data_IF_359677021296
#
_entry.id   IF_359677021296
#
_cell.length_a   1.000
_cell.length_b   1.000
_cell.length_c   1.000
_cell.angle_alpha   90.00
_cell.angle_beta   90.00
_cell.angle_gamma   90.00
#
_symmetry.space_group_name_H-M   'P 1'
#
loop_
_entity.id
_entity.type
_entity.pdbx_description
1 polymer ?
#
# COMPACT_ATOMS: atom_id res chain seq x y z
N UNK A 1 89.15 -42.79 41.65
CA UNK A 1 87.70 -43.45 41.20
C UNK A 1 87.31 -42.93 39.34
N UNK A 2 87.25 -43.63 38.29
CA UNK A 2 87.26 -43.01 37.26
C UNK A 2 85.60 -42.26 37.16
N UNK A 3 85.96 -40.93 36.98
CA UNK A 3 85.35 -39.82 36.50
C UNK A 3 83.84 -40.52 35.80
N UNK A 4 83.08 -40.82 36.03
CA UNK A 4 81.56 -41.20 35.47
C UNK A 4 80.94 -39.56 34.54
N UNK A 5 81.07 -38.81 35.59
CA UNK A 5 80.38 -37.62 35.13
C UNK A 5 81.17 -37.37 33.36
N UNK A 6 81.97 -37.51 33.49
CA UNK A 6 82.07 -37.02 31.68
C UNK A 6 81.57 -37.89 30.49
N UNK A 7 80.91 -38.52 31.02
CA UNK A 7 80.03 -39.79 30.29
C UNK A 7 78.69 -39.39 29.93
N UNK A 8 78.07 -38.61 31.04
CA UNK A 8 76.76 -38.26 31.53
C UNK A 8 76.55 -36.57 30.50
N UNK A 9 77.66 -36.02 30.37
CA UNK A 9 77.86 -34.60 29.60
C UNK A 9 76.95 -34.56 27.94
N UNK A 10 75.99 -33.79 27.42
CA UNK A 10 75.49 -33.97 26.36
C UNK A 10 76.14 -34.02 25.39
N UNK A 11 77.35 -33.45 25.38
CA UNK A 11 78.38 -32.97 24.43
C UNK A 11 79.66 -34.31 24.39
N UNK A 12 79.53 -35.25 24.55
CA UNK A 12 79.94 -36.43 24.78
C UNK A 12 80.29 -36.77 23.69
N UNK A 13 81.72 -36.67 22.94
CA UNK A 13 82.29 -37.54 21.63
C UNK A 13 83.14 -38.62 21.61
N UNK A 14 82.51 -39.83 21.55
CA UNK A 14 82.81 -40.95 21.41
C UNK A 14 84.15 -40.71 20.96
N UNK A 15 84.51 -40.16 19.42
CA UNK A 15 85.78 -40.53 19.03
C UNK A 15 86.99 -39.29 19.34
N UNK A 16 86.96 -38.50 19.40
CA UNK A 16 87.39 -37.70 20.30
C UNK A 16 88.19 -38.05 21.61
N UNK A 17 87.52 -38.74 22.71
CA UNK A 17 87.39 -39.76 23.82
C UNK A 17 88.59 -40.34 23.59
N UNK A 18 88.45 -41.75 22.81
CA UNK A 18 88.98 -42.66 22.06
C UNK A 18 90.03 -42.29 21.68
N UNK A 19 90.12 -41.19 20.90
CA UNK A 19 91.52 -40.47 20.63
C UNK A 19 92.45 -39.86 22.22
N UNK A 20 92.10 -38.84 22.46
CA UNK A 20 92.61 -39.14 23.88
C UNK A 20 92.96 -40.07 24.44
N UNK A 21 92.41 -41.05 24.33
CA UNK A 21 93.05 -42.29 25.86
C UNK A 21 94.22 -42.69 24.78
N UNK A 22 94.07 -43.22 23.56
CA UNK A 22 95.30 -44.09 22.69
C UNK A 22 96.33 -42.47 22.59
N UNK A 23 96.19 -41.42 22.69
CA UNK A 23 97.48 -40.51 22.84
C UNK A 23 97.34 -40.54 24.20
N UNK A 24 97.13 -40.98 25.40
CA UNK A 24 97.76 -40.79 26.55
C UNK A 24 98.39 -42.22 27.04
N UNK A 25 98.18 -43.12 26.35
CA UNK A 25 98.89 -44.75 26.34
C UNK A 25 99.94 -44.66 25.69
N UNK A 26 99.91 -44.01 24.63
CA UNK A 26 101.18 -44.01 23.56
C UNK A 26 102.48 -42.98 23.76
N UNK A 27 103.61 -43.25 24.07
CA UNK A 27 104.46 -42.75 23.87
C UNK A 27 105.36 -42.22 22.67
N UNK A 28 105.47 -40.59 22.02
CA UNK A 28 106.13 -40.73 20.63
C UNK A 28 106.94 -41.12 20.26
N UNK A 29 107.73 -41.80 20.69
CA UNK A 29 108.82 -42.87 20.65
C UNK A 29 108.85 -44.19 20.24
N UNK A 30 107.75 -45.07 20.57
CA UNK A 30 107.66 -46.35 20.23
C UNK A 30 106.95 -46.92 18.59
N UNK A 31 107.41 -47.71 17.94
CA UNK A 31 107.33 -47.91 16.34
C UNK A 31 106.35 -48.80 16.17
N UNK A 32 105.38 -49.53 17.30
CA UNK A 32 104.28 -50.21 17.22
C UNK A 32 103.09 -49.45 18.53
N UNK A 33 101.82 -49.23 17.89
CA UNK A 33 100.99 -48.61 18.48
C UNK A 33 100.11 -49.54 19.55
N UNK A 34 100.31 -49.65 20.88
CA UNK A 34 99.74 -50.57 22.12
C UNK A 34 98.21 -50.34 22.06
N UNK A 35 97.53 -50.64 21.14
CA UNK A 35 96.10 -50.42 21.26
C UNK A 35 95.32 -51.81 22.64
N UNK A 36 96.08 -52.61 23.35
CA UNK A 36 95.61 -53.44 24.23
C UNK A 36 94.96 -52.75 25.16
N UNK A 37 96.23 -52.38 25.61
CA UNK A 37 95.82 -51.08 27.13
C UNK A 37 95.02 -49.99 27.03
N UNK A 38 94.51 -49.33 26.01
CA UNK A 38 93.42 -48.59 25.69
C UNK A 38 91.66 -49.50 25.90
N UNK A 39 92.03 -50.33 25.20
CA UNK A 39 91.38 -51.59 24.88
C UNK A 39 90.87 -51.80 26.09
N UNK A 40 91.73 -52.59 26.97
CA UNK A 40 91.49 -53.13 28.45
C UNK A 40 90.82 -51.63 29.20
N UNK A 41 91.34 -50.61 29.35
CA UNK A 41 90.74 -49.64 30.11
C UNK A 41 89.52 -49.21 29.92
N UNK A 42 88.86 -48.98 28.83
CA UNK A 42 87.37 -48.96 27.92
C UNK A 42 86.90 -50.01 28.38
N UNK A 43 86.94 -51.13 27.99
CA UNK A 43 86.63 -52.61 28.57
C UNK A 43 86.21 -52.65 30.17
N UNK A 44 86.90 -52.35 31.03
CA UNK A 44 86.91 -52.30 32.93
C UNK A 44 85.76 -51.10 32.92
N UNK A 45 86.26 -49.56 32.54
CA UNK A 45 85.29 -48.60 32.49
C UNK A 45 83.74 -48.82 31.75
N UNK A 46 83.40 -49.60 30.97
CA UNK A 46 82.46 -50.31 30.42
C UNK A 46 81.56 -51.36 31.45
N UNK A 47 82.35 -52.05 32.21
CA UNK A 47 82.22 -52.90 32.87
C UNK A 47 81.28 -52.47 34.22
N UNK A 48 82.67 -51.51 34.66
CA UNK A 48 82.10 -50.94 36.20
C UNK A 48 80.88 -49.98 36.02
N UNK A 49 80.83 -49.26 34.53
CA UNK A 49 78.92 -48.68 34.59
C UNK A 49 78.27 -49.61 34.10
N UNK A 50 78.36 -51.24 33.72
CA UNK A 50 77.17 -51.45 33.93
C UNK A 50 76.77 -52.07 35.26
N UNK A 51 78.19 -52.73 36.06
CA UNK A 51 77.52 -52.66 37.47
C UNK A 51 76.53 -51.57 38.28
N UNK A 52 77.20 -50.43 38.14
CA UNK A 52 76.74 -49.18 38.35
C UNK A 52 75.37 -48.84 37.97
N UNK A 53 75.37 -49.24 37.22
CA UNK A 53 73.56 -49.07 36.50
C UNK A 53 72.60 -50.39 37.10
N UNK A 54 73.34 -51.49 36.92
CA UNK A 54 72.67 -53.18 38.05
C UNK A 54 72.57 -52.18 39.23
N UNK A 55 73.40 -51.65 39.96
CA UNK A 55 72.74 -51.54 41.43
C UNK A 55 72.57 -50.07 41.22
N UNK A 56 72.32 -49.37 40.64
CA UNK A 56 71.59 -48.22 40.66
C UNK A 56 69.80 -48.83 40.24
N UNK A 57 69.67 -49.90 39.33
CA UNK A 57 68.54 -50.21 38.63
C UNK A 57 67.89 -51.15 39.96
N UNK A 58 68.95 -52.10 40.60
CA UNK A 58 69.01 -52.71 42.08
C UNK A 58 68.22 -52.07 43.49
N UNK A 59 68.76 -50.98 43.59
CA UNK A 59 68.49 -49.74 44.28
C UNK A 59 67.01 -49.18 43.91
N UNK A 60 66.45 -48.67 42.73
CA UNK A 60 65.60 -48.01 42.66
C UNK A 60 64.27 -49.07 41.86
N UNK A 61 64.56 -49.98 41.73
CA UNK A 61 63.66 -51.30 40.93
C UNK A 61 62.17 -50.98 41.46
N UNK A 62 62.27 -50.63 43.08
CA UNK A 62 60.51 -50.08 43.07
C UNK A 62 59.57 -49.01 42.25
N UNK A 63 60.81 -48.08 42.41
CA UNK A 63 60.02 -46.64 41.78
C UNK A 63 60.01 -47.23 39.88
N UNK A 64 61.09 -47.97 39.95
CA UNK A 64 61.16 -47.95 38.31
C UNK A 64 59.77 -49.04 37.82
N UNK A 65 59.77 -49.78 38.93
CA UNK A 65 58.37 -50.50 38.27
C UNK A 65 56.91 -50.09 38.85
N UNK A 66 56.80 -48.97 39.46
CA UNK A 66 55.86 -48.08 39.93
C UNK A 66 55.88 -47.33 38.72
N UNK A 67 56.85 -46.86 38.15
CA UNK A 67 56.67 -45.83 37.17
C UNK A 67 56.15 -46.51 35.71
N UNK A 68 56.85 -47.73 35.60
CA UNK A 68 56.71 -48.78 34.71
C UNK A 68 54.69 -49.15 34.62
N UNK A 69 54.62 -49.19 35.46
CA UNK A 69 53.00 -49.62 35.91
C UNK A 69 52.25 -48.43 35.39
N UNK A 70 52.43 -47.09 36.11
CA UNK A 70 51.67 -46.03 36.05
C UNK A 70 51.39 -45.39 34.62
N UNK A 71 52.64 -45.78 33.82
CA UNK A 71 52.93 -45.49 32.39
C UNK A 71 51.76 -46.43 31.41
N UNK A 72 51.86 -47.84 32.10
CA UNK A 72 51.23 -48.61 31.32
C UNK A 72 49.61 -48.78 31.59
N UNK A 73 49.15 -48.36 32.51
CA UNK A 73 48.27 -48.13 33.13
C UNK A 73 47.26 -46.79 32.12
N UNK A 74 48.05 -45.49 32.15
CA UNK A 74 47.93 -44.43 31.43
C UNK A 74 48.30 -44.72 29.98
N UNK A 75 48.47 -45.79 29.26
CA UNK A 75 48.53 -45.90 28.18
C UNK A 75 47.33 -46.43 28.02
N UNK A 76 46.18 -47.96 28.66
CA UNK A 76 45.83 -48.58 28.51
C UNK A 76 44.27 -47.63 28.96
N UNK A 77 44.50 -46.85 29.57
CA UNK A 77 43.31 -45.76 30.05
C UNK A 77 42.69 -44.73 28.63
N UNK A 78 43.99 -44.74 27.91
CA UNK A 78 44.52 -43.49 26.61
C UNK A 78 43.45 -44.67 25.59
N UNK A 79 44.10 -45.75 25.34
CA UNK A 79 43.42 -46.62 23.94
C UNK A 79 42.14 -46.65 24.84
N UNK A 80 41.80 -46.93 26.13
CA UNK A 80 40.30 -47.25 26.36
C UNK A 80 39.27 -46.06 26.19
N UNK A 81 39.78 -44.78 26.25
CA UNK A 81 39.12 -43.21 25.78
C UNK A 81 39.02 -43.23 24.16
N UNK A 82 40.03 -43.79 23.59
CA UNK A 82 40.41 -43.53 22.05
C UNK A 82 39.07 -44.14 21.15
N UNK A 83 38.47 -45.26 21.41
CA UNK A 83 37.30 -45.83 21.06
C UNK A 83 36.53 -44.61 20.79
N UNK A 84 35.82 -44.61 22.97
CA UNK A 84 34.61 -43.51 22.49
C UNK A 84 34.89 -42.13 22.07
N UNK A 85 36.39 -41.64 21.88
CA UNK A 85 35.98 -40.11 20.94
C UNK A 85 35.77 -40.58 19.76
N UNK A 86 36.29 -41.50 19.51
CA UNK A 86 36.58 -41.68 18.02
C UNK A 86 35.01 -42.31 17.59
N UNK A 87 34.04 -42.65 18.41
CA UNK A 87 32.47 -42.86 18.12
C UNK A 87 31.62 -41.73 18.72
N UNK A 88 31.93 -40.75 19.21
CA UNK A 88 31.43 -39.60 19.35
C UNK A 88 32.16 -38.40 18.22
N UNK A 89 33.06 -38.95 17.59
CA UNK A 89 33.54 -38.19 16.60
C UNK A 89 32.74 -38.31 15.37
N UNK A 90 32.35 -39.47 15.54
CA UNK A 90 31.61 -40.15 13.86
C UNK A 90 30.41 -39.70 14.41
N UNK A 91 29.48 -40.07 15.63
CA UNK A 91 28.18 -39.35 15.45
C UNK A 91 27.69 -37.82 15.31
N UNK A 92 29.01 -37.28 15.54
CA UNK A 92 28.84 -35.46 15.64
C UNK A 92 28.88 -35.62 13.99
N UNK A 93 29.58 -35.98 13.40
CA UNK A 93 29.73 -36.58 11.95
C UNK A 93 28.42 -36.28 11.00
N UNK A 94 28.12 -37.51 11.70
CA UNK A 94 26.81 -38.09 11.43
C UNK A 94 25.72 -37.07 11.68
N UNK A 95 25.53 -36.46 12.81
CA UNK A 95 25.02 -35.57 12.94
C UNK A 95 24.44 -33.81 12.20
N UNK A 96 26.13 -34.12 11.88
CA UNK A 96 26.92 -32.84 11.26
C UNK A 96 25.92 -32.87 9.69
N UNK A 97 26.57 -34.24 9.15
CA UNK A 97 26.19 -34.31 7.79
C UNK A 97 24.37 -34.74 7.55
N UNK A 98 23.70 -35.39 8.38
CA UNK A 98 22.19 -36.15 8.25
C UNK A 98 21.69 -35.14 8.67
N UNK A 99 21.98 -34.03 9.35
CA UNK A 99 20.94 -33.06 9.46
C UNK A 99 21.08 -31.86 9.52
N UNK A 100 22.30 -31.17 10.44
CA UNK A 100 23.02 -29.49 9.25
C UNK A 100 23.20 -29.56 8.37
N UNK A 101 23.72 -30.15 7.45
CA UNK A 101 23.81 -30.08 6.05
C UNK A 101 22.07 -29.99 5.37
N UNK A 102 21.22 -30.70 5.67
CA UNK A 102 20.11 -30.43 4.64
C UNK A 102 19.17 -29.49 5.43
N UNK A 103 19.47 -29.37 6.68
CA UNK A 103 18.97 -28.03 7.16
C UNK A 103 18.90 -26.66 6.61
N UNK A 104 20.39 -26.53 6.42
CA UNK A 104 20.75 -25.41 5.52
C UNK A 104 20.51 -25.27 4.38
N UNK A 105 20.21 -26.34 3.66
CA UNK A 105 19.89 -26.45 1.70
C UNK A 105 18.57 -25.78 2.28
N UNK A 106 17.56 -26.88 3.08
CA UNK A 106 16.31 -26.55 2.93
C UNK A 106 16.14 -24.65 3.74
N UNK A 107 16.85 -24.24 4.35
CA UNK A 107 16.66 -23.19 4.89
C UNK A 107 16.77 -22.03 3.05
N UNK A 108 18.27 -22.79 3.00
CA UNK A 108 18.31 -21.25 1.23
C UNK A 108 17.01 -21.42 0.65
N UNK A 109 16.14 -23.09 0.40
CA UNK A 109 15.65 -23.21 -0.83
C UNK A 109 14.37 -22.48 -0.55
N UNK A 110 13.54 -22.47 1.24
CA UNK A 110 12.93 -21.95 1.72
C UNK A 110 12.80 -20.46 1.14
N UNK A 111 13.98 -19.36 1.91
CA UNK A 111 14.52 -18.39 1.20
C UNK A 111 14.05 -17.61 0.02
N UNK A 112 14.97 -18.71 -1.04
CA UNK A 112 14.57 -18.40 -2.20
C UNK A 112 12.80 -18.77 -2.82
N UNK A 113 12.01 -20.06 -2.28
CA UNK A 113 10.99 -19.86 -2.16
C UNK A 113 10.04 -18.76 -1.69
N UNK A 114 10.14 -18.30 -0.79
CA UNK A 114 9.78 -16.94 -0.09
C UNK A 114 10.04 -15.58 -0.45
N UNK A 115 11.39 -15.74 -1.39
CA UNK A 115 11.30 -14.52 -2.09
C UNK A 115 10.27 -14.62 -3.82
N UNK A 116 10.32 -16.08 -4.31
CA UNK A 116 9.94 -16.01 -5.65
C UNK A 116 8.25 -15.61 -5.49
N UNK A 117 7.64 -16.65 -3.61
CA UNK A 117 6.29 -15.85 -3.82
C UNK A 117 6.03 -15.11 -3.39
N UNK A 118 6.95 -13.64 -3.07
CA UNK A 118 6.59 -12.39 -2.57
C UNK A 118 6.38 -11.83 -3.77
N UNK A 119 7.35 -11.69 -4.93
CA UNK A 119 7.66 -11.23 -6.10
C UNK A 119 6.73 -11.48 -6.91
N UNK A 120 6.14 -12.81 -6.90
CA UNK A 120 4.65 -13.35 -7.85
C UNK A 120 3.46 -13.14 -7.51
N UNK A 121 3.35 -12.55 -5.66
CA UNK A 121 1.89 -11.76 -5.11
C UNK A 121 2.02 -10.23 -5.87
N UNK A 122 3.64 -9.60 -5.66
CA UNK A 122 3.52 -8.64 -6.19
C UNK A 122 3.28 -8.50 -7.69
N UNK A 123 3.86 -9.23 -8.36
CA UNK A 123 3.22 -9.29 -10.15
C UNK A 123 1.96 -9.27 -10.18
N UNK A 124 1.12 -10.21 -9.50
CA UNK A 124 -0.47 -10.82 -9.85
C UNK A 124 -1.02 -9.34 -9.31
N UNK A 125 -0.75 -8.71 -8.22
CA UNK A 125 -1.02 -7.48 -7.65
C UNK A 125 -1.04 -6.12 -8.72
N UNK A 126 0.07 -6.09 -9.30
CA UNK A 126 0.50 -5.25 -10.49
C UNK A 126 -0.44 -5.35 -11.85
N UNK A 127 -0.68 -6.94 -12.39
CA UNK A 127 -1.22 -7.37 -13.18
C UNK A 127 -2.58 -6.90 -13.17
N UNK A 128 -2.94 -7.09 -11.77
CA UNK A 128 -4.63 -6.96 -11.55
C UNK A 128 -4.85 -5.46 -11.64
N UNK A 129 -3.89 -4.97 -10.46
CA UNK A 129 -4.16 -3.22 -11.25
C UNK A 129 -3.84 -2.73 -12.55
N UNK A 130 -3.19 -3.19 -13.66
CA UNK A 130 -2.83 -2.95 -14.76
C UNK A 130 -4.39 -3.48 -15.37
N UNK A 131 -4.82 -4.70 -15.25
CA UNK A 131 -6.12 -5.17 -15.89
C UNK A 131 -7.57 -3.86 -15.50
N UNK A 132 -7.13 -4.01 -14.68
CA UNK A 132 -8.35 -2.46 -14.33
C UNK A 132 -8.27 -1.43 -14.72
N UNK A 133 -6.99 -0.85 -14.70
CA UNK A 133 -6.38 0.41 -15.54
C UNK A 133 -6.86 0.43 -17.39
N UNK A 134 -6.78 -0.60 -17.78
CA UNK A 134 -6.80 -0.81 -18.83
C UNK A 134 -8.60 -1.20 -19.10
N UNK A 135 -9.13 -1.41 -17.94
CA UNK A 135 -10.83 -1.61 -18.83
C UNK A 135 -11.06 -0.54 -17.96
N UNK A 136 -10.82 1.00 -17.18
CA UNK A 136 -11.04 1.61 -16.73
C UNK A 136 -11.21 2.98 -18.06
N UNK A 137 -9.98 2.37 -19.15
CA UNK A 137 -9.59 2.95 -20.07
C UNK A 137 -11.19 2.80 -21.48
N UNK A 138 -11.14 1.25 -20.86
CA UNK A 138 -12.14 1.21 -22.25
C UNK A 138 -13.74 1.19 -21.34
N UNK A 139 -13.97 1.71 -20.53
CA UNK A 139 -15.57 1.76 -20.05
C UNK A 139 -16.20 3.24 -20.31
N UNK A 140 -17.34 2.93 -21.51
CA UNK A 140 -17.58 4.40 -21.72
C UNK A 140 -19.02 4.78 -20.80
N UNK A 141 -19.13 3.69 -19.73
CA UNK A 141 -20.15 4.22 -18.65
C UNK A 141 -19.46 5.02 -17.60
N UNK A 142 -20.36 6.18 -17.02
CA UNK A 142 -19.46 6.87 -16.05
C UNK A 142 -19.72 6.06 -14.65
N UNK A 143 -20.81 6.05 -14.20
CA UNK A 143 -20.62 4.81 -13.09
C UNK A 143 -19.96 3.85 -12.83
N UNK A 144 -19.84 3.13 -14.05
CA UNK A 144 -18.60 1.62 -14.26
C UNK A 144 -17.39 2.38 -14.35
N UNK A 145 -17.03 3.22 -14.25
CA UNK A 145 -16.05 3.96 -14.73
C UNK A 145 -15.45 4.57 -12.78
N UNK A 146 -16.28 5.01 -12.83
CA UNK A 146 -16.33 5.49 -10.94
C UNK A 146 -15.99 4.56 -10.01
N UNK A 147 -16.79 2.80 -10.04
CA UNK A 147 -16.53 1.72 -9.71
C UNK A 147 -15.06 1.59 -9.49
N UNK A 148 -14.65 1.59 -11.35
CA UNK A 148 -13.22 0.33 -10.93
C UNK A 148 -12.08 1.78 -10.33
N UNK A 149 -12.25 3.00 -10.40
CA UNK A 149 -11.73 3.97 -10.15
C UNK A 149 -11.39 3.43 -8.45
N UNK A 150 -12.83 3.22 -7.70
CA UNK A 150 -12.75 2.91 -6.00
C UNK A 150 -12.09 1.83 -6.17
N UNK A 151 -12.20 0.92 -6.78
CA UNK A 151 -11.82 -0.64 -6.88
C UNK A 151 -10.07 -0.28 -7.03
N UNK A 152 -9.64 0.45 -7.50
CA UNK A 152 -8.18 0.43 -7.90
C UNK A 152 -7.72 1.28 -6.69
N UNK A 153 -8.06 2.20 -6.18
CA UNK A 153 -8.04 3.07 -4.67
C UNK A 153 -8.13 1.69 -3.49
N UNK A 154 -8.96 1.27 -3.75
CA UNK A 154 -8.95 -0.14 -2.70
C UNK A 154 -7.96 -1.08 -2.86
N UNK A 155 -7.75 -1.71 -4.03
CA UNK A 155 -6.96 -2.42 -4.12
C UNK A 155 -5.26 -1.90 -3.61
N UNK A 156 -5.09 -0.45 -4.18
CA UNK A 156 -3.74 0.69 -3.73
C UNK A 156 -3.85 0.43 -2.39
N UNK A 157 -4.57 0.62 -1.19
CA UNK A 157 -4.57 0.65 -0.28
C UNK A 157 -4.17 -1.13 0.49
N UNK A 158 -4.88 -1.49 0.15
CA UNK A 158 -4.50 -3.18 0.48
C UNK A 158 -2.95 -3.61 0.23
N UNK A 159 -2.94 -3.42 -1.15
CA UNK A 159 -0.93 -3.82 -1.36
C UNK A 159 -0.23 -2.44 -1.18
N UNK A 160 0.05 -1.49 0.17
CA UNK A 160 0.96 -0.61 -0.28
C UNK A 160 2.19 -1.05 -1.32
N UNK A 161 3.00 -2.22 -0.49
CA UNK A 161 4.25 -2.67 -1.51
C UNK A 161 4.50 -2.32 -3.10
N UNK A 162 3.04 -1.60 -3.35
CA UNK A 162 3.21 -1.38 -5.19
C UNK A 162 3.55 0.06 -4.98
N UNK A 163 3.57 0.96 -3.93
CA UNK A 163 3.70 2.36 -4.03
C UNK A 163 5.44 2.37 -4.16
N UNK A 164 6.07 1.49 -4.26
CA UNK A 164 7.48 1.65 -4.26
C UNK A 164 8.12 1.05 -5.93
N UNK A 165 7.05 0.62 -6.58
CA UNK A 165 7.56 0.44 -8.32
C UNK A 165 7.03 2.19 -8.65
N UNK A 166 7.80 2.01 -9.85
CA UNK A 166 7.65 3.37 -10.86
C UNK A 166 7.00 3.42 -11.48
N UNK A 167 6.96 2.25 -12.08
CA UNK A 167 5.60 2.21 -12.88
C UNK A 167 4.15 2.22 -12.04
N UNK A 168 4.09 1.73 -11.45
CA UNK A 168 2.92 2.26 -10.27
C UNK A 168 2.52 3.30 -10.30
N UNK A 169 4.06 4.19 -9.69
CA UNK A 169 3.55 5.64 -9.46
C UNK A 169 3.35 6.19 -10.44
N UNK A 170 3.80 5.77 -11.48
CA UNK A 170 3.23 6.83 -13.22
C UNK A 170 1.86 6.59 -13.48
N UNK A 171 1.67 5.27 -13.11
CA UNK A 171 0.23 4.87 -13.63
C UNK A 171 -1.03 5.80 -12.25
N UNK A 172 -0.45 5.74 -11.30
CA UNK A 172 -1.38 6.34 -9.92
C UNK A 172 -1.33 7.97 -10.28
N UNK A 173 -0.37 8.80 -10.95
CA UNK A 173 -0.93 9.82 -11.56
C UNK A 173 -1.50 10.15 -12.50
N UNK A 174 -1.62 8.91 -13.87
CA UNK A 174 -2.51 9.24 -14.66
C UNK A 174 -3.76 8.92 -13.78
N UNK A 175 -4.10 8.00 -13.29
CA UNK A 175 -5.58 7.51 -12.17
C UNK A 175 -5.73 8.71 -11.93
N UNK A 176 -5.13 9.89 -10.89
CA UNK A 176 -5.16 10.98 -10.94
C UNK A 176 -6.39 12.23 -11.84
N UNK A 177 -5.23 12.00 -13.01
CA UNK A 177 -5.82 13.09 -14.40
C UNK A 177 -7.02 12.31 -14.66
N UNK A 178 -6.95 10.84 -15.00
CA UNK A 178 -8.08 10.26 -15.32
C UNK A 178 -9.69 10.70 -14.34
N UNK A 179 -9.41 10.87 -13.23
CA UNK A 179 -10.25 10.77 -11.80
C UNK A 179 -10.29 12.36 -11.89
N UNK A 180 -10.08 13.54 -12.12
CA UNK A 180 -10.57 14.73 -12.97
C UNK A 180 -11.30 14.84 -14.24
N UNK A 181 -10.97 14.02 -14.69
CA UNK A 181 -11.23 14.16 -16.02
C UNK A 181 -12.79 13.92 -16.32
N UNK A 182 -12.75 12.69 -15.18
CA UNK A 182 -14.25 11.70 -15.03
C UNK A 182 -15.05 13.07 -14.30
N UNK A 183 -14.50 13.28 -12.93
CA UNK A 183 -15.22 14.23 -11.97
C UNK A 183 -15.98 15.71 -13.52
N UNK A 184 -15.06 16.09 -14.37
CA UNK A 184 -15.26 16.97 -14.72
C UNK A 184 -16.33 16.67 -15.52
N UNK A 185 -16.33 15.37 -16.43
CA UNK A 185 -17.48 15.17 -17.32
C UNK A 185 -18.82 15.08 -16.62
N UNK A 186 -18.56 14.25 -15.39
CA UNK A 186 -19.85 14.09 -14.14
C UNK A 186 -20.33 15.21 -13.85
N UNK A 187 -19.56 16.38 -13.57
CA UNK A 187 -20.21 17.83 -13.72
C UNK A 187 -20.43 18.18 -14.38
N UNK A 188 -19.98 18.43 -15.84
CA UNK A 188 -20.74 18.48 -16.98
C UNK A 188 -21.94 17.89 -17.56
N UNK A 189 -22.29 16.55 -16.69
CA UNK A 189 -23.27 15.96 -17.16
C UNK A 189 -24.55 16.70 -16.80
N UNK A 190 -24.37 16.71 -15.14
CA UNK A 190 -25.47 16.80 -14.26
C UNK A 190 -25.54 18.77 -14.43
N UNK A 191 -25.18 19.79 -15.02
CA UNK A 191 -24.93 21.02 -15.64
C UNK A 191 -25.75 21.09 -17.10
N UNK A 192 -25.67 19.78 -17.80
CA UNK A 192 -26.29 19.95 -18.83
C UNK A 192 -27.82 19.36 -19.13
N UNK A 193 -28.51 19.07 -17.51
CA UNK A 193 -29.60 18.73 -17.78
C UNK A 193 -30.67 19.38 -18.43
N UNK A 194 -31.76 19.41 -19.13
CA UNK A 194 -32.55 20.15 -19.84
C UNK A 194 -34.00 19.29 -19.81
N UNK A 195 -35.04 20.34 -19.84
CA UNK A 195 -35.80 20.03 -19.45
C UNK A 195 -36.81 18.76 -20.73
N UNK A 196 -36.06 18.51 -21.60
CA UNK A 196 -35.92 17.76 -22.78
C UNK A 196 -35.66 16.36 -22.58
N UNK A 197 -35.19 16.23 -21.50
CA UNK A 197 -33.99 15.08 -21.19
C UNK A 197 -34.78 13.97 -21.79
N UNK A 198 -33.52 13.01 -23.01
CA UNK A 198 -34.42 12.10 -23.62
C UNK A 198 -33.74 10.87 -22.45
N UNK A 199 -34.59 9.68 -22.91
CA UNK A 199 -34.50 8.45 -21.95
C UNK A 199 -32.73 8.20 -21.71
N UNK A 200 -32.28 8.05 -22.65
CA UNK A 200 -30.78 8.15 -22.91
C UNK A 200 -29.71 9.15 -21.61
N UNK A 201 -29.93 10.42 -21.81
CA UNK A 201 -29.63 11.24 -21.09
C UNK A 201 -30.13 10.96 -19.63
N UNK A 202 -31.37 10.59 -19.53
CA UNK A 202 -31.55 10.24 -18.14
C UNK A 202 -30.94 9.43 -17.36
N UNK A 203 -30.53 8.08 -18.41
CA UNK A 203 -29.77 7.17 -17.43
C UNK A 203 -28.18 7.38 -17.53
N UNK A 204 -27.71 8.53 -18.35
CA UNK A 204 -26.38 8.94 -18.55
C UNK A 204 -26.38 10.08 -17.06
N UNK A 205 -26.99 11.02 -16.97
CA UNK A 205 -26.68 11.57 -15.46
C UNK A 205 -27.36 10.79 -14.15
N UNK A 206 -28.36 9.59 -14.48
CA UNK A 206 -28.26 8.45 -12.97
C UNK A 206 -26.81 8.31 -12.64
N UNK A 207 -26.12 8.19 -14.05
CA UNK A 207 -24.36 7.13 -13.97
C UNK A 207 -23.82 8.14 -13.61
N UNK A 208 -23.75 9.39 -14.25
CA UNK A 208 -22.94 10.56 -13.39
C UNK A 208 -23.33 11.16 -11.89
N UNK A 209 -24.19 11.12 -11.80
CA UNK A 209 -24.93 11.22 -10.35
C UNK A 209 -23.88 9.72 -9.35
N UNK A 210 -24.58 8.62 -9.49
CA UNK A 210 -23.99 7.63 -8.83
C UNK A 210 -21.96 7.82 -9.15
N UNK A 211 -21.47 7.95 -9.85
CA UNK A 211 -20.33 8.18 -9.95
C UNK A 211 -19.78 8.81 -9.50
N UNK A 212 -19.80 10.18 -9.08
CA UNK A 212 -19.57 11.54 -8.33
C UNK A 212 -20.23 11.15 -6.76
N UNK A 213 -20.92 10.32 -7.00
CA UNK A 213 -21.49 10.08 -5.34
C UNK A 213 -20.23 9.06 -4.79
N UNK A 214 -20.09 7.95 -5.79
CA UNK A 214 -19.23 7.16 -4.85
C UNK A 214 -17.57 7.94 -4.85
N UNK A 215 -17.26 8.74 -5.89
CA UNK A 215 -16.20 9.65 -6.05
C UNK A 215 -15.90 10.55 -4.72
N UNK A 216 -16.73 11.46 -4.64
CA UNK A 216 -16.85 12.59 -4.21
C UNK A 216 -18.11 13.32 -3.78
N UNK A 217 -18.78 12.85 -2.50
CA UNK A 217 -19.90 13.86 -2.24
C UNK A 217 -20.07 15.10 -1.95
N UNK A 218 -19.03 15.55 -1.97
CA UNK A 218 -19.07 17.63 -1.50
C UNK A 218 -19.19 18.17 -3.15
N UNK A 219 -18.26 17.28 -3.97
CA UNK A 219 -18.67 17.67 -5.53
C UNK A 219 -19.60 17.36 -6.07
N UNK A 220 -20.55 16.58 -5.78
CA UNK A 220 -21.84 16.02 -6.31
C UNK A 220 -23.00 17.09 -5.14
N UNK A 221 -22.81 17.75 -4.02
CA UNK A 221 -23.38 18.63 -3.47
C UNK A 221 -23.46 19.94 -4.65
N UNK A 222 -22.01 20.20 -5.01
CA UNK A 222 -21.81 21.32 -4.97
C UNK A 222 -22.01 21.74 -6.82
N UNK A 223 -21.85 20.51 -7.29
CA UNK A 223 -22.73 20.05 -8.64
C UNK A 223 -23.75 20.54 -8.91
N UNK A 224 -25.00 19.88 -8.12
CA UNK A 224 -26.40 20.50 -7.84
C UNK A 224 -26.51 21.96 -7.19
N UNK A 225 -25.91 22.28 -6.49
CA UNK A 225 -26.38 23.74 -6.10
C UNK A 225 -26.00 24.40 -7.28
N UNK A 226 -24.68 24.63 -8.44
CA UNK A 226 -24.42 25.26 -9.48
C UNK A 226 -25.40 24.65 -9.92
N UNK A 227 -25.76 24.01 -10.32
CA UNK A 227 -27.02 23.61 -11.67
C UNK A 227 -27.93 24.35 -10.94
N UNK A 228 -28.22 24.43 -9.64
CA UNK A 228 -29.63 25.27 -8.91
C UNK A 228 -29.54 26.62 -9.76
N UNK A 229 -28.53 27.32 -9.12
CA UNK A 229 -27.59 29.00 -9.33
C UNK A 229 -27.72 29.13 -10.57
N UNK A 230 -27.27 28.37 -11.81
CA UNK A 230 -27.55 28.91 -12.98
C UNK A 230 -28.83 28.48 -13.50
N UNK A 231 -29.54 28.04 -13.29
CA UNK A 231 -31.48 27.82 -13.65
C UNK A 231 -31.69 29.25 -12.69
N UNK A 232 -31.66 29.57 -12.01
CA UNK A 232 -32.12 30.46 -11.09
C UNK A 232 -31.66 31.94 -11.76
N UNK A 233 -30.50 31.72 -12.16
CA UNK A 233 -29.62 33.26 -12.46
C UNK A 233 -30.29 33.48 -14.07
N UNK A 234 -30.57 32.26 -14.90
CA UNK A 234 -30.86 32.52 -16.19
C UNK A 234 -32.56 32.64 -16.46
N UNK A 235 -33.21 32.15 -15.33
CA UNK A 235 -34.75 32.31 -15.30
C UNK A 235 -34.61 34.13 -14.80
N UNK A 236 -33.67 34.65 -14.19
CA UNK A 236 -34.49 36.12 -13.32
C UNK A 236 -33.46 36.87 -14.56
N UNK A 237 -32.33 36.30 -15.47
CA UNK A 237 -32.09 37.36 -16.75
C UNK A 237 -32.97 37.45 -17.58
N UNK A 238 -33.86 35.66 -17.99
CA UNK A 238 -35.10 35.53 -19.04
C UNK A 238 -35.89 36.50 -18.55
N UNK A 239 -36.38 36.89 -17.26
CA UNK A 239 -37.66 37.97 -16.65
C UNK A 239 -36.76 39.25 -17.04
N UNK A 240 -36.25 39.67 -16.51
CA UNK A 240 -35.38 41.18 -16.62
C UNK A 240 -35.18 41.89 -17.78
N UNK A 241 -35.27 40.63 -19.28
CA UNK A 241 -35.57 41.17 -20.35
C UNK A 241 -37.09 41.29 -20.76
N UNK A 242 -38.09 40.58 -20.26
CA UNK A 242 -39.19 39.98 -20.72
C UNK A 242 -40.37 40.90 -20.14
N UNK A 243 -40.09 41.69 -19.01
CA UNK A 243 -40.89 42.61 -18.24
C UNK A 243 -41.40 43.76 -19.12
N UNK A 244 -40.74 44.01 -20.01
CA UNK A 244 -40.77 44.87 -20.66
C UNK A 244 -42.12 44.61 -22.12
N UNK A 245 -42.84 43.58 -22.07
CA UNK A 245 -43.74 43.37 -23.52
C UNK A 245 -44.77 41.98 -23.04
N UNK A 246 -46.32 42.16 -23.09
CA UNK A 246 -47.54 40.99 -22.51
C UNK A 246 -46.60 39.68 -22.86
N UNK A 247 -46.38 39.62 -24.18
CA UNK A 247 -45.95 38.50 -25.59
C UNK A 247 -44.74 37.89 -25.05
N UNK A 248 -43.77 38.67 -24.48
CA UNK A 248 -42.04 37.72 -23.96
C UNK A 248 -42.19 37.53 -23.12
N UNK A 249 -43.52 38.23 -21.88
CA UNK A 249 -43.74 37.59 -20.26
C UNK A 249 -44.19 36.14 -20.03
N UNK A 250 -45.32 35.68 -21.16
CA UNK A 250 -45.60 34.64 -21.60
C UNK A 250 -44.81 33.69 -22.08
N UNK A 251 -43.89 34.21 -22.60
CA UNK A 251 -42.66 33.02 -23.51
C UNK A 251 -41.47 32.68 -22.37
N UNK A 252 -41.11 33.97 -21.79
CA UNK A 252 -40.46 33.74 -20.77
C UNK A 252 -40.96 32.97 -19.17
N UNK A 253 -42.50 32.96 -19.36
CA UNK A 253 -43.10 32.09 -18.18
C UNK A 253 -42.77 30.82 -18.29
N UNK A 254 -43.00 30.29 -19.92
CA UNK A 254 -42.94 28.82 -20.25
C UNK A 254 -41.65 28.34 -20.35
N UNK A 255 -40.69 28.94 -20.34
CA UNK A 255 -39.04 28.59 -20.85
C UNK A 255 -38.51 28.75 -19.05
N UNK A 256 -39.31 29.62 -18.31
CA UNK A 256 -39.17 29.10 -16.47
C UNK A 256 -39.16 27.96 -16.10
N UNK A 257 -40.80 27.57 -16.78
CA UNK A 257 -41.47 26.31 -15.82
C UNK A 257 -40.33 25.04 -16.81
N UNK A 258 -39.68 25.03 -17.95
CA UNK A 258 -38.87 24.53 -18.44
C UNK A 258 -37.71 24.07 -17.45
N UNK A 259 -37.19 25.42 -16.95
CA UNK A 259 -35.98 25.36 -15.96
C UNK A 259 -36.37 24.55 -14.55
N UNK A 260 -37.76 24.86 -14.46
CA UNK A 260 -38.37 24.07 -13.10
C UNK A 260 -38.57 22.46 -13.49
N UNK A 261 -39.01 22.37 -14.49
CA UNK A 261 -38.80 20.90 -15.00
C UNK A 261 -37.68 19.48 -14.67
N UNK A 262 -36.47 20.93 -15.62
CA UNK A 262 -35.20 20.32 -14.91
C UNK A 262 -34.74 19.85 -13.78
N UNK A 263 -34.85 21.23 -13.13
CA UNK A 263 -34.82 21.07 -11.59
C UNK A 263 -35.52 19.85 -10.74
N UNK A 264 -37.06 19.99 -11.39
CA UNK A 264 -37.77 18.44 -10.88
C UNK A 264 -36.76 17.34 -11.44
N UNK A 265 -36.48 16.79 -12.25
CA UNK A 265 -36.07 15.83 -12.95
C UNK A 265 -34.34 15.78 -12.41
N UNK A 266 -34.24 16.65 -12.03
CA UNK A 266 -32.73 16.23 -11.21
C UNK A 266 -33.03 15.75 -9.52
N UNK A 267 -34.15 16.52 -9.10
CA UNK A 267 -34.54 15.98 -8.01
C UNK A 267 -35.32 14.46 -7.88
N UNK A 268 -36.12 14.09 -8.68
CA UNK A 268 -36.18 12.58 -9.14
C UNK A 268 -35.21 11.60 -9.41
N UNK A 269 -34.07 12.27 -10.01
CA UNK A 269 -33.00 11.27 -10.41
C UNK A 269 -31.65 11.12 -8.81
N UNK A 270 -31.67 12.30 -8.58
CA UNK A 270 -31.09 12.23 -7.24
C UNK A 270 -31.92 11.15 -6.10
N UNK A 271 -33.19 11.12 -5.89
CA UNK A 271 -33.96 10.22 -5.34
C UNK A 271 -33.29 9.23 -5.42
N UNK A 272 -33.77 8.55 -6.84
CA UNK A 272 -33.56 6.91 -7.40
C UNK A 272 -32.32 6.36 -7.62
N UNK A 273 -31.12 7.62 -7.62
CA UNK A 273 -30.03 7.26 -7.29
C UNK A 273 -29.64 6.22 -6.58
N UNK A 274 -28.75 5.16 -6.49
CA UNK A 274 -28.45 3.90 -5.36
C UNK A 274 -27.31 3.82 -5.56
N UNK A 275 -26.26 3.97 -4.61
CA UNK A 275 -25.03 3.74 -4.18
C UNK A 275 -24.95 1.96 -4.66
N UNK A 276 -23.99 1.08 -5.16
CA UNK A 276 -24.07 0.12 -5.42
C UNK A 276 -23.01 -0.58 -3.89
N UNK A 277 -23.61 -1.84 -3.26
CA UNK A 277 -22.71 -2.01 -1.98
C UNK A 277 -21.71 -2.42 -2.01
N UNK A 278 -21.19 -2.03 -0.60
CA UNK A 278 -19.54 -2.22 -0.65
C UNK A 278 -18.90 -3.70 -0.56
N UNK A 279 -20.11 -4.85 -0.30
CA UNK A 279 -20.21 -6.08 -0.07
C UNK A 279 -21.05 -7.37 -0.24
N UNK A 280 -21.40 -8.51 -0.15
CA UNK A 280 -22.81 -8.99 -0.40
C UNK A 280 -23.52 -9.16 0.59
N UNK A 281 -23.25 -8.51 1.77
CA UNK A 281 -24.05 -8.26 2.79
C UNK A 281 -24.42 -6.62 3.27
N UNK A 282 -23.91 -5.85 2.85
CA UNK A 282 -24.70 -4.32 2.67
C UNK A 282 -25.64 -4.06 1.94
N UNK A 283 -26.90 -3.45 2.60
CA UNK A 283 -27.66 -2.91 1.62
C UNK A 283 -27.45 -1.70 0.94
N UNK A 284 -27.99 -1.38 -0.37
CA UNK A 284 -27.62 -0.49 -1.06
C UNK A 284 -28.05 0.92 -0.77
N UNK A 285 -27.49 1.83 -0.18
CA UNK A 285 -27.35 3.20 0.15
C UNK A 285 -28.23 3.88 -0.53
N UNK A 286 -28.95 4.69 -0.74
CA UNK A 286 -29.78 5.63 -1.58
C UNK A 286 -29.25 6.49 -1.63
N UNK A 287 -28.61 7.33 -2.99
CA UNK A 287 -27.48 8.60 -2.69
C UNK A 287 -28.46 9.91 -1.98
N UNK A 288 -30.04 9.63 -1.58
CA UNK A 288 -31.28 10.41 -0.80
C UNK A 288 -30.54 10.75 0.44
N UNK A 289 -30.14 9.70 1.20
CA UNK A 289 -29.50 9.55 2.47
C UNK A 289 -27.93 10.26 2.65
N UNK A 290 -27.27 10.41 1.42
CA UNK A 290 -26.46 11.05 2.15
C UNK A 290 -26.60 12.64 2.92
N UNK A 291 -25.28 12.84 4.20
CA UNK A 291 -26.44 13.67 4.79
C UNK A 291 -26.27 15.19 3.94
N UNK A 292 -25.19 15.24 3.44
CA UNK A 292 -25.00 16.67 2.55
C UNK A 292 -26.29 16.61 1.42
N UNK A 293 -26.56 16.34 0.77
CA UNK A 293 -27.71 15.88 -0.21
C UNK A 293 -28.87 15.66 0.56
N UNK A 294 -29.47 15.44 1.63
CA UNK A 294 -30.44 15.21 2.26
C UNK A 294 -30.31 17.13 3.05
N UNK A 295 -29.87 17.71 3.16
CA UNK A 295 -29.70 18.77 3.85
C UNK A 295 -30.17 20.38 2.34
N UNK A 296 -29.85 19.63 1.61
CA UNK A 296 -30.08 20.30 0.35
C UNK A 296 -31.48 19.91 -0.52
N UNK A 297 -31.98 18.48 -0.27
CA UNK A 297 -33.10 17.84 -0.72
C UNK A 297 -34.32 18.65 0.29
N UNK A 298 -34.09 18.50 2.09
CA UNK A 298 -34.57 19.14 3.11
C UNK A 298 -35.79 20.41 2.43
N UNK A 299 -35.37 20.99 1.88
CA UNK A 299 -36.07 22.98 1.45
C UNK A 299 -36.66 22.45 -0.04
N UNK A 300 -36.49 21.11 -0.66
CA UNK A 300 -37.45 20.76 -1.66
C UNK A 300 -36.58 21.82 -2.73
N UNK A 301 -36.05 21.37 -3.66
CA UNK A 301 -35.31 22.28 -4.74
C UNK A 301 -36.70 23.14 -5.69
N UNK A 302 -37.51 22.85 -5.55
CA UNK A 302 -38.32 23.64 -6.71
C UNK A 302 -38.96 24.60 -5.89
N UNK A 303 -39.16 24.35 -4.20
CA UNK A 303 -39.88 25.50 -3.78
C UNK A 303 -38.82 26.40 -3.36
N UNK A 304 -37.57 26.17 -3.51
CA UNK A 304 -36.46 27.39 -3.27
C UNK A 304 -36.21 28.22 -4.67
N UNK A 305 -36.23 27.42 -5.84
CA UNK A 305 -36.13 27.75 -6.87
C UNK A 305 -37.64 28.88 -7.18
N UNK A 306 -38.44 28.52 -7.37
CA UNK A 306 -39.83 29.70 -7.33
C UNK A 306 -39.91 30.86 -6.50
N UNK A 307 -39.61 30.37 -4.92
CA UNK A 307 -39.25 31.31 -3.84
C UNK A 307 -38.28 32.46 -4.63
N UNK A 308 -37.01 32.41 -5.15
CA UNK A 308 -35.58 33.65 -5.69
C UNK A 308 -36.61 33.68 -7.13
N UNK A 309 -36.85 33.30 -7.72
CA UNK A 309 -37.84 33.62 -9.00
C UNK A 309 -38.57 34.49 -8.82
N UNK A 310 -39.83 34.64 -7.92
CA UNK A 310 -40.71 35.15 -7.41
C UNK A 310 -39.92 36.28 -6.91
N UNK A 311 -39.48 36.56 -5.56
CA UNK A 311 -38.53 37.47 -5.46
C UNK A 311 -37.83 38.39 -6.06
N UNK A 312 -37.44 37.81 -7.31
CA UNK A 312 -36.48 38.69 -8.08
C UNK A 312 -37.75 39.51 -9.35
N UNK A 313 -38.57 38.85 -9.25
CA UNK A 313 -39.97 39.12 -10.39
C UNK A 313 -40.67 40.15 -9.15
N UNK A 314 -40.53 39.82 -8.26
CA UNK A 314 -41.15 41.29 -7.17
C UNK A 314 -40.69 42.82 -7.48
N UNK A 315 -39.39 42.21 -7.10
CA UNK A 315 -38.13 43.30 -6.92
C UNK A 315 -38.36 44.06 -8.59
N UNK A 316 -38.35 44.05 -9.42
CA UNK A 316 -38.13 44.10 -10.93
C UNK A 316 -39.59 44.99 -11.51
N UNK A 317 -40.85 44.06 -10.72
CA UNK A 317 -41.85 44.80 -10.85
C UNK A 317 -42.26 46.26 -10.33
N UNK A 318 -41.68 46.19 -9.33
CA UNK A 318 -41.39 47.71 -8.10
C UNK A 318 -40.73 48.93 -8.86
N UNK A 319 -39.60 48.19 -9.51
CA UNK A 319 -38.36 48.96 -10.49
C UNK A 319 -38.94 49.58 -11.39
N UNK A 320 -39.85 49.11 -12.12
CA UNK A 320 -40.52 49.23 -13.39
C UNK A 320 -42.05 50.37 -12.94
N UNK A 321 -42.54 50.34 -11.65
CA UNK A 321 -43.65 51.26 -11.14
C UNK A 321 -42.86 52.62 -10.93
N UNK A 322 -41.98 52.64 -10.04
CA UNK A 322 -40.95 53.63 -9.81
C UNK A 322 -40.33 54.18 -11.01
N UNK A 323 -40.07 53.89 -12.16
CA UNK A 323 -39.35 54.22 -13.19
C UNK A 323 -40.41 54.92 -14.67
N UNK A 324 -42.00 54.29 -14.44
CA UNK A 324 -43.23 54.90 -15.23
C UNK A 324 -42.36 54.48 -16.18
N UNK A 325 -41.97 53.21 -17.25
CA UNK A 325 -41.68 52.78 -17.83
C UNK A 325 -43.14 52.20 -18.99
N UNK A 326 -42.54 52.46 -20.25
CA UNK A 326 -43.76 52.28 -21.39
C UNK A 326 -43.92 51.06 -21.16
N UNK A 327 -45.33 50.20 -21.73
CA UNK A 327 -45.89 49.15 -20.99
C UNK A 327 -46.50 48.58 -19.99
N UNK A 328 -46.40 49.48 -18.78
CA UNK A 328 -46.74 49.26 -17.62
C UNK A 328 -48.66 49.40 -17.45
N UNK A 329 -48.75 50.23 -18.59
CA UNK A 329 -50.39 50.40 -18.76
C UNK A 329 -51.39 48.86 -19.05
N UNK A 330 -50.61 48.64 -19.90
CA UNK A 330 -50.71 47.34 -20.74
C UNK A 330 -50.61 45.91 -19.42
N UNK A 331 -49.69 45.80 -18.94
CA UNK A 331 -49.54 44.76 -17.90
C UNK A 331 -50.79 44.88 -16.54
N UNK A 332 -50.84 46.20 -16.14
CA UNK A 332 -51.84 46.84 -15.78
C UNK A 332 -53.46 45.44 -16.13
N UNK A 333 -53.43 46.48 -16.88
CA UNK A 333 -55.19 45.99 -18.12
C UNK A 333 -54.71 44.24 -17.56
N UNK A 334 -53.67 44.02 -18.38
CA UNK A 334 -53.67 42.13 -17.88
C UNK A 334 -53.80 41.29 -16.94
N UNK A 335 -53.39 42.22 -15.83
CA UNK A 335 -53.14 41.39 -14.37
C UNK A 335 -53.29 40.26 -14.51
N UNK A 336 -55.19 40.07 -14.24
CA UNK A 336 -55.91 38.99 -14.16
C UNK A 336 -55.70 37.28 -15.23
N UNK A 337 -55.52 37.70 -16.52
CA UNK A 337 -54.78 37.08 -17.12
C UNK A 337 -53.33 36.41 -16.75
N UNK A 338 -52.38 37.46 -16.46
CA UNK A 338 -50.90 37.12 -15.90
C UNK A 338 -50.90 36.36 -14.86
N UNK A 339 -51.96 36.38 -13.92
CA UNK A 339 -51.73 35.51 -12.72
C UNK A 339 -52.29 34.33 -13.11
N UNK A 340 -52.71 33.52 -14.25
CA UNK A 340 -53.72 32.36 -14.93
C UNK A 340 -52.23 31.85 -15.83
N UNK A 341 -51.45 32.72 -16.28
CA UNK A 341 -50.21 32.40 -17.21
C UNK A 341 -49.46 31.96 -16.06
N UNK A 342 -48.93 32.87 -15.10
CA UNK A 342 -48.30 32.38 -13.69
C UNK A 342 -48.50 31.23 -13.16
N UNK A 343 -49.68 30.93 -12.86
CA UNK A 343 -50.28 29.81 -12.25
C UNK A 343 -50.34 28.66 -13.24
N UNK A 344 -50.43 28.66 -14.47
CA UNK A 344 -50.37 27.44 -15.12
C UNK A 344 -48.83 27.10 -15.50
N UNK A 345 -47.77 28.23 -15.66
CA UNK A 345 -46.44 27.83 -15.93
C UNK A 345 -46.15 27.27 -14.34
N UNK A 346 -46.13 27.58 -13.19
CA UNK A 346 -45.67 26.74 -12.09
C UNK A 346 -46.23 25.23 -12.14
N UNK A 347 -47.54 25.00 -12.75
CA UNK A 347 -48.15 23.75 -12.45
C UNK A 347 -47.71 23.05 -13.68
N UNK A 348 -46.94 23.49 -14.88
CA UNK A 348 -46.07 22.92 -15.83
C UNK A 348 -44.74 22.54 -15.15
N UNK A 349 -44.01 23.33 -14.27
CA UNK A 349 -43.28 23.23 -13.97
C UNK A 349 -42.59 21.85 -13.38
N UNK A 350 -43.63 20.57 -13.35
CA UNK A 350 -43.55 19.34 -12.91
C UNK A 350 -43.07 19.83 -11.09
N UNK A 351 -42.89 18.06 -10.92
CA UNK A 351 -42.91 17.83 -9.12
C UNK A 351 -43.94 17.44 -8.38
N UNK A 352 -45.34 17.84 -8.73
CA UNK A 352 -46.40 17.61 -7.80
C UNK A 352 -46.61 18.96 -8.10
N UNK A 353 -46.44 20.21 -8.20
CA UNK A 353 -46.98 21.58 -8.11
C UNK A 353 -47.75 21.57 -8.35
N UNK A 354 -49.22 22.26 -7.83
CA UNK A 354 -50.83 22.54 -8.02
C UNK A 354 -50.93 23.74 -8.43
N UNK A 355 -51.74 24.07 -9.20
CA UNK A 355 -52.63 25.31 -9.37
C UNK A 355 -52.51 26.81 -8.36
N UNK A 356 -52.73 25.85 -7.38
CA UNK A 356 -53.00 26.52 -6.22
C UNK A 356 -51.81 26.12 -5.03
N UNK A 357 -51.14 25.34 -5.31
CA UNK A 357 -49.47 25.07 -4.27
C UNK A 357 -49.11 26.80 -3.94
N UNK A 358 -48.34 26.52 -2.65
CA UNK A 358 -47.68 27.50 -1.72
C UNK A 358 -47.26 28.29 -3.12
N UNK A 359 -46.27 27.48 -3.89
CA UNK A 359 -45.34 28.22 -4.82
C UNK A 359 -46.29 29.11 -6.36
N UNK A 360 -47.09 28.77 -6.49
CA UNK A 360 -48.29 29.49 -7.26
C UNK A 360 -48.89 30.85 -6.48
N UNK A 361 -48.98 30.71 -5.26
CA UNK A 361 -49.71 31.84 -4.50
C UNK A 361 -48.10 32.33 -4.26
N UNK A 362 -47.30 32.53 -4.17
CA UNK A 362 -46.15 33.31 -3.49
C UNK A 362 -45.73 33.70 -5.22
N UNK A 363 -45.87 33.38 -6.44
CA UNK A 363 -45.35 33.48 -7.71
C UNK A 363 -47.04 34.98 -8.25
N UNK A 364 -48.12 34.37 -7.47
CA UNK A 364 -49.03 35.09 -7.62
C UNK A 364 -49.01 36.76 -6.72
N UNK A 365 -48.58 36.51 -5.08
CA UNK A 365 -47.99 37.37 -4.39
C UNK A 365 -46.68 38.04 -5.32
N UNK A 366 -46.03 37.71 -5.98
CA UNK A 366 -44.60 38.81 -6.66
C UNK A 366 -45.14 39.41 -7.94
N UNK A 367 -46.82 39.44 -8.19
CA UNK A 367 -47.62 40.53 -9.09
C UNK A 367 -48.43 41.52 -8.62
N UNK A 368 -48.16 41.43 -7.44
CA UNK A 368 -49.12 42.15 -6.12
C UNK A 368 -49.06 43.83 -6.30
N UNK A 369 -47.80 43.76 -7.07
CA UNK A 369 -47.88 45.43 -6.89
C UNK A 369 -48.33 45.93 -7.89
N UNK A 370 -48.86 44.81 -9.00
CA UNK A 370 -49.38 45.89 -10.37
C UNK A 370 -50.96 45.58 -10.08
N UNK A 371 -51.57 45.66 -8.82
CA UNK A 371 -52.73 45.78 -8.85
C UNK A 371 -53.48 47.26 -8.70
#
# INVERSE_FOLDING_TARGET
>A
MPDIDQFLDADFDPVAYANQLVLQTSSSRDEDLDLDIPIKKISYDVQHLDDQVRTLCRDNHKELLSRVADVSTKEETLKALEAPMKDVNSSYKKLQNDVLAPYYQADNLYSALKRVHHTTDLLRSLTWYLYLAVQLNGTLDMAGSAGLVRDLHTHAKIHPGLASLQIFRDHQKLLKESEKKLTLRCVASIKSVSSVSTSAEKTAISSAIVGLAMLDERQLASAVQSALSNYISQSISLLARSVNSDESLEHAMHTISQHSRAVSTLGTLLSRAVLPAEGDDEPATPVSELPRIADLLDSNLNSKFWRDVASALNLRIKERMTRATPGLRSLQQNHSRLETVVAEAVSRGGGGLTVDGMEAKVMKGALAPLK
#
